data_IF_596273276806
#
_entry.id   IF_596273276806
#
_cell.length_a   1.000
_cell.length_b   1.000
_cell.length_c   1.000
_cell.angle_alpha   90.00
_cell.angle_beta   90.00
_cell.angle_gamma   90.00
#
_symmetry.space_group_name_H-M   'P 1'
#
loop_
_entity.id
_entity.type
_entity.pdbx_description
1 polymer ?
#
# COMPACT_ATOMS: atom_id res chain seq x y z
N UNK A 1 -0.93 -28.62 0.24
CA UNK A 1 -0.80 -27.93 -0.44
C UNK A 1 0.39 -26.79 0.27
N UNK A 2 1.63 -26.28 -0.31
CA UNK A 2 2.82 -25.61 0.16
C UNK A 2 2.11 -24.44 -0.31
N UNK A 3 2.85 -23.44 0.79
CA UNK A 3 2.88 -21.81 0.70
C UNK A 3 4.21 -21.28 0.62
N UNK A 4 4.70 -20.63 -0.24
CA UNK A 4 5.71 -19.80 -0.20
C UNK A 4 5.84 -17.98 0.87
N UNK A 5 6.25 -17.79 1.21
CA UNK A 5 6.66 -16.63 2.19
C UNK A 5 6.75 -15.40 1.53
N UNK A 6 6.23 -14.37 1.68
CA UNK A 6 6.28 -12.92 0.68
C UNK A 6 5.86 -12.05 2.22
N UNK A 7 5.77 -10.55 1.70
CA UNK A 7 5.44 -9.56 2.43
C UNK A 7 4.31 -9.32 1.71
N UNK A 8 3.39 -8.78 2.61
CA UNK A 8 2.32 -7.93 2.10
C UNK A 8 2.54 -6.45 2.50
N UNK A 9 2.73 -5.47 2.22
CA UNK A 9 2.92 -4.13 2.33
C UNK A 9 0.97 -3.64 2.49
N UNK A 10 0.78 -2.71 2.98
CA UNK A 10 -1.03 -2.49 3.12
C UNK A 10 -0.21 -0.51 3.05
N UNK A 11 -0.69 -0.07 2.40
CA UNK A 11 -0.90 1.81 2.24
C UNK A 11 -1.83 1.86 2.16
N UNK A 12 -2.40 2.98 3.25
CA UNK A 12 -3.85 3.60 3.33
C UNK A 12 -3.60 5.30 3.22
N UNK A 13 -4.07 5.61 2.00
CA UNK A 13 -3.34 6.83 1.76
C UNK A 13 -4.51 7.77 1.08
N UNK A 14 -4.86 8.98 1.22
CA UNK A 14 -5.34 9.88 0.34
C UNK A 14 -5.79 9.35 -1.09
N UNK A 15 -7.02 9.47 -1.82
CA UNK A 15 -7.06 8.60 -2.76
C UNK A 15 -6.40 9.47 -3.97
N UNK A 16 -5.97 10.94 -3.71
CA UNK A 16 -5.11 11.45 -4.94
C UNK A 16 -3.77 10.93 -5.26
N UNK A 17 -3.51 10.26 -4.27
CA UNK A 17 -1.89 9.53 -4.49
C UNK A 17 -2.61 8.31 -5.02
N UNK A 18 -3.30 7.83 -6.03
CA UNK A 18 -3.18 6.31 -6.11
C UNK A 18 -2.66 6.21 -7.19
N UNK A 19 -2.54 7.04 -8.18
CA UNK A 19 -2.06 6.57 -9.61
C UNK A 19 0.05 7.22 -9.26
N UNK A 20 0.39 8.11 -8.76
CA UNK A 20 1.35 8.05 -7.96
C UNK A 20 2.00 6.15 -7.34
N UNK A 21 1.05 6.20 -6.38
CA UNK A 21 1.55 4.59 -6.02
C UNK A 21 1.55 3.45 -6.76
N UNK A 22 0.65 3.53 -7.80
CA UNK A 22 0.77 2.83 -8.78
C UNK A 22 1.87 2.60 -9.93
N UNK A 23 2.45 3.80 -9.85
CA UNK A 23 3.54 4.17 -10.34
C UNK A 23 4.68 3.55 -9.62
N UNK A 24 4.85 3.74 -8.11
CA UNK A 24 5.68 3.43 -7.43
C UNK A 24 6.18 1.86 -7.54
N UNK A 25 4.94 1.52 -7.27
CA UNK A 25 4.81 -0.10 -7.09
C UNK A 25 5.51 -0.68 -8.06
N UNK A 26 4.98 -0.60 -9.31
CA UNK A 26 5.95 -1.07 -10.44
C UNK A 26 7.39 -0.50 -10.78
N UNK A 27 7.93 0.86 -10.66
CA UNK A 27 8.92 1.20 -10.91
C UNK A 27 9.96 0.40 -9.52
N UNK A 28 9.41 0.02 -8.73
CA UNK A 28 10.40 -0.69 -7.51
C UNK A 28 10.06 -2.06 -7.42
N UNK A 29 9.34 -2.74 -8.74
CA UNK A 29 9.30 -4.13 -8.85
C UNK A 29 8.47 -4.90 -8.43
N UNK A 30 6.97 -4.45 -7.96
CA UNK A 30 6.13 -4.96 -7.41
C UNK A 30 5.47 -5.57 -8.90
N UNK A 31 4.58 -6.66 -8.83
CA UNK A 31 4.71 -7.55 -10.05
C UNK A 31 2.53 -7.17 -10.25
N UNK A 32 1.87 -6.89 -8.78
CA UNK A 32 0.73 -6.36 -9.33
C UNK A 32 0.22 -5.85 -7.81
N UNK A 33 -1.26 -5.33 -7.52
CA UNK A 33 -1.29 -4.54 -6.57
C UNK A 33 -2.98 -4.79 -6.64
N UNK A 34 -3.38 -4.71 -5.36
CA UNK A 34 -5.13 -4.43 -5.26
C UNK A 34 -5.39 -3.11 -4.37
N UNK A 35 -5.95 -2.12 -5.06
CA UNK A 35 -6.80 -1.34 -4.37
C UNK A 35 -8.32 -1.26 -4.17
N UNK A 36 -8.45 -0.66 -3.00
CA UNK A 36 -10.16 -0.57 -2.58
C UNK A 36 -10.48 0.89 -1.83
N UNK A 37 -11.85 1.46 -1.89
CA UNK A 37 -11.89 2.67 -1.39
C UNK A 37 -11.92 2.25 0.21
N UNK A 38 -11.71 2.74 1.18
CA UNK A 38 -11.84 2.39 2.33
C UNK A 38 -12.33 3.65 3.22
N UNK A 39 -12.75 3.58 4.63
CA UNK A 39 -13.01 4.77 5.18
C UNK A 39 -12.45 3.73 6.63
N UNK A 40 -12.29 5.05 7.58
CA UNK A 40 -11.21 4.46 8.70
C UNK A 40 -11.04 6.31 9.77
N UNK A 41 -10.90 5.79 10.67
CA UNK A 41 -10.58 6.64 11.80
C UNK A 41 -9.19 6.68 13.07
N UNK A 42 -8.71 7.20 13.62
CA UNK A 42 -7.25 6.84 13.71
C UNK A 42 -6.97 8.40 15.03
N UNK A 43 -5.79 8.69 15.41
CA UNK A 43 -5.67 9.91 15.97
C UNK A 43 -5.47 10.79 15.46
N UNK A 44 -5.49 10.81 14.40
CA UNK A 44 -5.17 11.71 13.38
C UNK A 44 -6.60 12.50 12.81
N UNK A 45 -8.00 11.63 13.30
CA UNK A 45 -9.30 12.27 13.19
C UNK A 45 -10.09 11.19 11.71
N UNK A 46 -11.43 11.18 11.61
CA UNK A 46 -11.77 10.42 10.81
C UNK A 46 -11.41 10.84 9.38
N UNK A 47 -11.63 9.53 8.47
CA UNK A 47 -11.51 9.55 7.22
C UNK A 47 -12.67 9.63 6.60
N UNK A 48 -13.79 10.43 6.50
CA UNK A 48 -14.93 10.26 6.11
C UNK A 48 -14.67 10.42 4.52
N UNK A 49 -15.35 9.49 3.38
CA UNK A 49 -15.68 10.23 1.97
C UNK A 49 -16.83 11.23 1.88
N UNK A 50 -16.96 12.36 2.05
CA UNK A 50 -17.48 13.76 2.45
C UNK A 50 -17.61 14.14 0.76
N UNK A 51 -16.01 14.16 0.43
CA UNK A 51 -15.56 14.55 -0.67
C UNK A 51 -14.70 13.73 -1.62
N UNK A 52 -14.90 13.91 -2.67
CA UNK A 52 -13.65 13.34 -3.48
C UNK A 52 -12.11 13.77 -3.50
N UNK A 53 -11.91 14.60 -2.63
CA UNK A 53 -10.31 15.10 -2.13
C UNK A 53 -10.32 14.45 -0.95
N UNK A 54 -11.21 13.88 -0.25
CA UNK A 54 -11.32 13.04 1.34
C UNK A 54 -11.82 12.07 0.86
N UNK A 55 -11.40 11.32 0.28
CA UNK A 55 -11.52 9.80 0.41
C UNK A 55 -10.13 9.16 0.09
N UNK A 56 -10.50 8.08 0.51
CA UNK A 56 -9.26 7.16 1.22
C UNK A 56 -8.90 5.70 0.45
N UNK A 57 -8.03 5.27 -0.01
CA UNK A 57 -7.75 4.01 -0.72
C UNK A 57 -6.68 3.06 0.88
N UNK A 58 -6.69 1.64 0.13
CA UNK A 58 -5.65 0.92 1.23
C UNK A 58 -5.15 0.41 -0.70
N UNK A 59 -4.24 -0.07 -0.68
CA UNK A 59 -3.34 -0.41 -1.36
C UNK A 59 -2.87 -1.73 -0.81
N UNK A 60 -2.61 -3.04 -1.27
CA UNK A 60 -2.24 -3.97 -0.96
C UNK A 60 -1.01 -4.64 -1.97
N UNK A 61 0.10 -4.54 -1.45
CA UNK A 61 0.79 -5.04 -2.49
C UNK A 61 1.81 -6.31 -2.04
N UNK A 62 1.47 -7.62 -3.04
CA UNK A 62 2.22 -8.65 -1.99
C UNK A 62 3.47 -8.88 -2.66
N UNK A 63 4.82 -8.88 -2.54
CA UNK A 63 6.29 -9.33 -3.27
C UNK A 63 7.21 -9.26 -1.85
N UNK A 64 8.48 -9.44 -2.77
CA UNK A 64 9.64 -10.08 -1.58
C UNK A 64 9.84 -8.50 -0.57
N UNK A 65 10.18 -9.50 0.40
CA UNK A 65 10.93 -8.58 1.18
C UNK A 65 11.60 -7.36 1.17
N UNK A 66 12.52 -7.30 0.23
CA UNK A 66 13.64 -6.52 -0.32
C UNK A 66 12.54 -5.16 -1.05
N UNK A 67 12.04 -5.38 -1.81
CA UNK A 67 10.59 -4.85 -2.61
C UNK A 67 9.95 -3.79 -1.84
N UNK A 68 9.11 -5.03 -0.88
CA UNK A 68 8.11 -3.73 0.32
C UNK A 68 9.15 -2.90 1.17
N UNK A 69 10.24 -3.56 1.40
CA UNK A 69 11.07 -2.25 2.37
C UNK A 69 11.49 -1.19 1.35
N UNK A 70 11.61 -1.15 0.23
CA UNK A 70 12.04 -0.34 -0.30
C UNK A 70 11.10 0.67 -0.95
N UNK A 71 9.98 -0.01 -1.16
CA UNK A 71 8.84 1.08 -1.28
C UNK A 71 8.02 1.77 -0.20
N UNK A 72 8.03 0.98 0.79
CA UNK A 72 7.64 1.86 2.03
C UNK A 72 8.30 2.65 2.55
N UNK A 73 9.96 2.55 2.44
CA UNK A 73 11.24 4.13 2.46
C UNK A 73 10.34 4.97 1.73
N UNK A 74 9.95 4.76 0.74
CA UNK A 74 9.76 5.84 -0.62
C UNK A 74 8.74 6.80 -0.33
N UNK A 75 7.30 5.40 -0.10
CA UNK A 75 6.33 6.08 0.64
C UNK A 75 6.50 7.50 1.71
N UNK A 76 6.96 6.53 2.03
CA UNK A 76 7.35 7.41 3.77
C UNK A 76 8.24 9.06 3.62
N UNK A 77 9.18 8.67 3.02
CA UNK A 77 10.18 9.87 2.34
C UNK A 77 9.13 11.09 1.52
N UNK A 78 8.86 10.34 0.74
CA UNK A 78 7.93 11.17 -0.97
C UNK A 78 6.40 11.67 -0.14
N UNK A 79 5.65 11.03 0.84
CA UNK A 79 4.61 11.10 0.88
C UNK A 79 3.87 11.48 2.14
N UNK A 80 4.40 10.56 2.95
CA UNK A 80 4.10 11.25 4.63
C UNK A 80 4.30 12.52 4.51
N UNK A 81 5.03 13.43 4.73
CA UNK A 81 5.30 14.50 4.95
C UNK A 81 4.25 15.63 4.79
N UNK A 82 3.65 15.47 3.80
CA UNK A 82 2.35 16.55 2.83
C UNK A 82 0.92 15.31 2.84
N UNK A 83 0.87 14.51 3.16
CA UNK A 83 0.10 13.65 3.11
C UNK A 83 -0.84 12.45 4.25
N UNK A 84 -1.70 12.50 4.52
CA UNK A 84 -2.14 11.89 5.47
C UNK A 84 -2.00 10.05 4.88
N UNK A 85 -0.66 9.49 5.57
CA UNK A 85 -0.29 8.03 5.06
C UNK A 85 0.02 7.09 6.06
N UNK A 86 -0.73 5.59 5.90
CA UNK A 86 -0.66 4.91 7.43
C UNK A 86 0.03 3.64 6.62
N UNK A 87 1.19 3.03 6.83
CA UNK A 87 1.48 2.08 6.12
C UNK A 87 1.87 0.91 7.22
N UNK A 88 2.26 -0.58 6.76
CA UNK A 88 2.16 -1.65 7.89
C UNK A 88 2.48 -3.04 6.53
N UNK A 89 3.85 -3.91 7.29
CA UNK A 89 3.84 -4.77 6.49
C UNK A 89 2.87 -6.19 6.75
N UNK A 90 2.77 -7.31 6.55
CA UNK A 90 2.49 -8.42 7.06
C UNK A 90 3.51 -9.61 6.76
N UNK A 91 3.24 -10.79 7.32
CA UNK A 91 4.35 -12.06 6.58
C UNK A 91 3.05 -12.71 5.83
N UNK A 92 3.05 -13.06 5.12
CA UNK A 92 2.12 -13.81 4.46
C UNK A 92 2.54 -15.27 3.79
N UNK A 93 1.65 -16.61 3.23
CA UNK A 93 2.23 -17.52 2.32
C UNK A 93 1.34 -17.55 1.18
N UNK A 94 1.98 -17.84 0.09
CA UNK A 94 1.53 -17.33 -1.27
C UNK A 94 1.28 -18.88 -2.07
N UNK A 95 0.33 -19.14 -2.62
CA UNK A 95 0.66 -20.36 -3.48
C UNK A 95 0.91 -20.11 -4.96
N UNK A 96 1.22 -19.32 -5.21
CA UNK A 96 1.72 -18.90 -6.67
C UNK A 96 2.89 -18.03 -6.64
N UNK A 97 4.20 -17.96 -6.23
CA UNK A 97 5.18 -17.09 -5.82
C UNK A 97 5.83 -16.43 -6.98
N UNK A 98 5.74 -17.17 -8.43
CA UNK A 98 6.07 -16.46 -9.74
C UNK A 98 5.11 -15.30 -9.92
N UNK A 99 4.15 -15.11 -9.15
CA UNK A 99 3.22 -13.72 -9.74
C UNK A 99 3.50 -12.75 -8.56
N UNK A 100 4.72 -12.66 -7.63
CA UNK A 100 4.95 -11.94 -6.54
C UNK A 100 6.20 -11.64 -6.76
#
# INVERSE_FOLDING_TARGET
>A
MQTHARKMLVIIAEAALEKNLIRDARSFGAHGYTIADVRGGGSGGEREARWEADRSIEMKVICEEAVAATLARHVLASYAPNYAVTLFTADVGVFRPQKF
#
